data_IF_558202595729
#
_entry.id   IF_558202595729
#
_cell.length_a   1.000
_cell.length_b   1.000
_cell.length_c   1.000
_cell.angle_alpha   90.00
_cell.angle_beta   90.00
_cell.angle_gamma   90.00
#
_symmetry.space_group_name_H-M   'P 1'
#
loop_
_entity.id
_entity.type
_entity.pdbx_description
1 polymer ?
#
# COMPACT_ATOMS: atom_id res chain seq x y z
N UNK A 1 -7.25 57.23 29.63
CA UNK A 1 -6.04 56.21 29.68
C UNK A 1 -5.97 54.95 30.50
N UNK A 2 -6.48 54.12 29.83
CA UNK A 2 -6.10 52.63 30.16
C UNK A 2 -6.83 51.44 28.93
N UNK A 3 -5.60 51.15 28.23
CA UNK A 3 -5.16 50.62 27.15
C UNK A 3 -5.11 48.98 27.27
N UNK A 4 -5.66 47.95 27.26
CA UNK A 4 -5.24 46.61 27.49
C UNK A 4 -6.69 45.77 27.21
N UNK A 5 -6.83 44.63 26.59
CA UNK A 5 -6.40 44.16 25.34
C UNK A 5 -6.90 42.92 24.85
N UNK A 6 -7.11 43.14 23.45
CA UNK A 6 -8.12 41.92 22.79
C UNK A 6 -7.25 40.88 22.96
N UNK A 7 -7.74 39.86 23.68
CA UNK A 7 -7.24 38.34 23.45
C UNK A 7 -7.76 37.60 22.74
N UNK A 8 -7.64 37.47 21.06
CA UNK A 8 -8.17 37.01 20.28
C UNK A 8 -7.90 35.34 20.55
N UNK A 9 -8.83 34.55 21.42
CA UNK A 9 -8.75 33.36 21.19
C UNK A 9 -8.34 32.46 20.16
N UNK A 10 -7.29 31.85 19.78
CA UNK A 10 -6.88 30.88 18.94
C UNK A 10 -7.37 29.84 18.90
N UNK A 11 -8.73 29.85 18.02
CA UNK A 11 -9.50 28.76 17.50
C UNK A 11 -7.73 27.50 16.87
N UNK A 12 -7.42 26.43 17.80
CA UNK A 12 -6.05 25.39 17.38
C UNK A 12 -7.52 24.61 16.29
N UNK A 13 -7.70 24.32 15.29
CA UNK A 13 -7.77 23.85 14.06
C UNK A 13 -7.73 22.61 14.16
N UNK A 14 -7.39 21.49 14.95
CA UNK A 14 -6.55 19.91 14.79
C UNK A 14 -6.80 19.50 13.70
N UNK A 15 -6.31 19.80 12.55
CA UNK A 15 -6.30 18.90 11.42
C UNK A 15 -6.13 17.76 11.06
N UNK A 16 -6.82 16.55 11.86
CA UNK A 16 -6.36 15.46 11.88
C UNK A 16 -6.70 14.34 10.20
N UNK A 17 -5.64 14.79 9.86
CA UNK A 17 -5.74 14.58 8.41
C UNK A 17 -5.55 12.67 8.53
N UNK A 18 -6.81 12.28 8.06
CA UNK A 18 -6.94 10.76 8.03
C UNK A 18 -5.80 10.76 6.61
N UNK A 19 -4.90 9.44 6.46
CA UNK A 19 -4.13 9.36 5.17
C UNK A 19 -5.05 8.87 4.14
N UNK A 20 -5.37 9.22 3.22
CA UNK A 20 -6.25 8.75 2.14
C UNK A 20 -5.62 8.69 0.57
N UNK A 21 -6.23 7.53 -0.15
CA UNK A 21 -5.62 7.83 -1.40
C UNK A 21 -6.87 8.45 -2.32
N UNK A 22 -6.73 8.68 -3.65
CA UNK A 22 -7.37 8.66 -4.41
C UNK A 22 -8.26 7.61 -5.07
N UNK A 23 -9.69 7.62 -4.81
CA UNK A 23 -10.62 6.66 -5.38
C UNK A 23 -11.16 6.34 -6.51
N UNK A 24 -11.24 5.13 -6.67
CA UNK A 24 -11.88 5.04 -8.13
C UNK A 24 -12.92 5.08 -8.07
N UNK A 25 -13.82 4.92 -9.30
CA UNK A 25 -15.66 4.77 -9.34
C UNK A 25 -15.95 3.63 -8.87
N UNK A 26 -16.95 3.70 -8.02
CA UNK A 26 -17.45 2.75 -7.22
C UNK A 26 -18.75 1.14 -8.06
N UNK A 27 -19.04 1.75 -9.47
CA UNK A 27 -19.27 1.34 -10.84
C UNK A 27 -18.24 0.07 -11.36
N UNK A 28 -16.91 0.73 -11.22
CA UNK A 28 -15.48 -0.43 -11.60
C UNK A 28 -15.12 -1.10 -10.53
N UNK A 29 -15.34 -0.77 -8.94
CA UNK A 29 -15.05 -1.54 -7.94
C UNK A 29 -16.23 -2.55 -8.04
N UNK A 30 -17.53 -2.62 -8.31
CA UNK A 30 -18.42 -3.46 -8.31
C UNK A 30 -18.23 -4.77 -9.50
N UNK A 31 -17.57 -4.58 -10.66
CA UNK A 31 -17.20 -4.69 -11.31
C UNK A 31 -16.01 -5.67 -11.59
N UNK A 32 -15.07 -4.83 -10.89
CA UNK A 32 -13.87 -5.90 -10.43
C UNK A 32 -13.65 -6.86 -9.64
N UNK A 33 -14.63 -7.17 -8.67
CA UNK A 33 -15.44 -7.89 -7.78
C UNK A 33 -16.09 -9.17 -8.06
N UNK A 34 -16.45 -9.00 -9.47
CA UNK A 34 -16.67 -9.84 -9.96
C UNK A 34 -15.58 -11.51 -10.63
N UNK A 35 -14.66 -10.97 -10.45
CA UNK A 35 -13.64 -11.82 -10.61
C UNK A 35 -13.46 -12.45 -11.38
N UNK A 36 -14.01 -11.57 -12.89
CA UNK A 36 -13.90 -12.47 -14.25
C UNK A 36 -12.46 -12.51 -14.54
N UNK A 37 -11.98 -13.31 -15.17
CA UNK A 37 -10.66 -13.35 -15.94
C UNK A 37 -10.56 -12.81 -17.14
N UNK A 38 -9.66 -12.12 -17.31
CA UNK A 38 -9.23 -11.52 -18.39
C UNK A 38 -8.58 -12.40 -19.52
N UNK A 39 -8.78 -12.69 -20.66
CA UNK A 39 -8.39 -13.49 -21.72
C UNK A 39 -7.22 -13.32 -21.99
N UNK A 40 -6.70 -12.54 -22.97
CA UNK A 40 -5.60 -12.41 -23.05
C UNK A 40 -4.36 -11.77 -22.59
N UNK A 41 -4.58 -11.35 -20.80
CA UNK A 41 -3.37 -11.00 -19.88
C UNK A 41 -3.84 -11.77 -18.35
N UNK A 42 -3.21 -11.03 -17.49
CA UNK A 42 -3.75 -11.93 -16.63
C UNK A 42 -4.10 -10.78 -15.14
N UNK A 43 -5.25 -10.89 -14.10
CA UNK A 43 -5.85 -9.92 -13.67
C UNK A 43 -4.51 -9.84 -12.49
N UNK A 44 -4.25 -8.56 -12.20
CA UNK A 44 -4.16 -8.46 -10.36
C UNK A 44 -3.97 -7.84 -9.92
N UNK A 45 -4.53 -7.87 -8.40
CA UNK A 45 -5.34 -7.44 -7.11
C UNK A 45 -3.99 -7.19 -6.70
N UNK A 46 -3.68 -6.13 -5.95
CA UNK A 46 -2.71 -5.69 -5.29
C UNK A 46 -3.84 -5.15 -3.87
N UNK A 47 -4.02 -5.79 -2.70
CA UNK A 47 -4.81 -5.41 -1.59
C UNK A 47 -4.37 -5.32 0.10
N UNK A 48 -5.04 -4.40 0.76
CA UNK A 48 -4.43 -4.16 1.81
C UNK A 48 -5.38 -4.10 2.74
N UNK A 49 -6.37 -5.22 3.53
CA UNK A 49 -7.20 -5.47 4.21
C UNK A 49 -6.87 -5.12 5.79
N UNK A 50 -6.13 -3.91 6.18
CA UNK A 50 -5.77 -4.28 7.36
C UNK A 50 -6.08 -2.66 8.15
N UNK A 51 -6.44 -2.43 9.39
CA UNK A 51 -6.56 -1.29 9.77
C UNK A 51 -5.12 -0.52 10.58
N UNK A 52 -4.76 -1.43 10.79
CA UNK A 52 -2.89 -1.54 11.22
C UNK A 52 -2.29 -0.50 9.85
N UNK A 53 -1.72 0.68 10.92
CA UNK A 53 -1.15 1.80 10.08
C UNK A 53 -1.82 2.87 9.11
N UNK A 54 -3.39 2.77 9.61
CA UNK A 54 -4.49 3.40 9.05
C UNK A 54 -4.32 4.71 8.90
N UNK A 55 -3.01 5.45 9.36
CA UNK A 55 -2.55 6.72 9.22
C UNK A 55 -1.52 7.04 7.55
N UNK A 56 -1.29 5.90 7.31
CA UNK A 56 -0.04 5.49 6.17
C UNK A 56 -0.89 5.13 5.16
N UNK A 57 -0.23 5.62 3.94
CA UNK A 57 -0.52 5.51 2.24
C UNK A 57 1.29 4.49 2.26
N UNK A 58 0.46 3.55 1.20
CA UNK A 58 2.26 2.59 0.71
C UNK A 58 2.03 2.67 -0.93
N UNK A 59 3.38 3.13 -1.24
CA UNK A 59 3.32 3.34 -3.12
C UNK A 59 3.49 1.59 -3.67
N UNK A 60 2.79 1.30 -4.45
CA UNK A 60 3.29 0.32 -5.22
C UNK A 60 3.22 0.75 -6.80
N UNK A 61 4.64 0.02 -7.12
CA UNK A 61 5.07 0.07 -8.60
C UNK A 61 4.74 -1.42 -9.02
N UNK A 62 4.62 -1.44 -10.48
CA UNK A 62 4.87 -2.75 -11.23
C UNK A 62 5.86 -3.02 -11.86
N UNK A 63 6.41 -3.01 -12.25
CA UNK A 63 7.99 -2.85 -12.80
C UNK A 63 8.66 -1.53 -13.25
N UNK A 64 8.88 -1.40 -12.23
CA UNK A 64 9.53 0.17 -11.86
C UNK A 64 8.68 0.96 -12.30
N UNK A 65 7.33 1.17 -12.73
CA UNK A 65 6.05 2.14 -13.17
C UNK A 65 5.51 2.38 -11.65
N UNK A 66 5.26 3.43 -11.57
CA UNK A 66 3.94 3.57 -10.66
C UNK A 66 2.62 3.43 -10.83
N UNK A 67 1.72 2.02 -10.40
CA UNK A 67 0.65 1.40 -10.46
C UNK A 67 -0.27 2.49 -9.26
N UNK A 68 0.26 3.10 -8.13
CA UNK A 68 -0.58 3.88 -7.59
C UNK A 68 -0.36 3.48 -6.06
N UNK A 69 -1.39 4.19 -4.97
CA UNK A 69 -1.21 4.39 -3.24
C UNK A 69 -2.31 2.83 -2.67
N UNK A 70 -1.48 2.54 -1.79
CA UNK A 70 -2.87 1.63 -1.17
C UNK A 70 -2.94 2.72 0.07
N UNK A 71 -4.30 2.91 0.65
CA UNK A 71 -4.54 2.87 1.99
C UNK A 71 -4.76 1.83 2.90
N UNK A 72 -5.54 1.45 3.86
CA UNK A 72 -6.30 1.03 5.19
C UNK A 72 -7.29 0.82 3.98
N UNK A 73 -7.70 -0.59 3.77
CA UNK A 73 -9.08 -1.47 3.56
C UNK A 73 -9.04 -1.13 1.79
N UNK A 74 -7.70 -1.28 1.21
CA UNK A 74 -7.74 -0.42 -0.13
C UNK A 74 -7.29 -1.08 -1.04
N UNK A 75 -7.34 -1.50 -2.09
CA UNK A 75 -6.74 -2.03 -3.34
C UNK A 75 -6.65 -1.94 -4.32
N UNK A 76 -5.64 -1.87 -5.73
CA UNK A 76 -5.12 -1.41 -6.53
C UNK A 76 -5.65 -3.36 -7.72
N UNK A 77 -6.01 -2.39 -9.00
CA UNK A 77 -5.87 -3.45 -9.64
C UNK A 77 -5.31 -3.00 -11.08
N UNK A 78 -4.65 -3.85 -11.81
CA UNK A 78 -3.78 -4.06 -12.88
C UNK A 78 -3.87 -5.35 -14.23
N UNK A 79 -3.71 -5.22 -15.01
CA UNK A 79 -3.66 -6.45 -16.24
C UNK A 79 -2.14 -6.51 -16.47
N UNK A 80 -2.01 -7.60 -16.53
CA UNK A 80 0.07 -7.96 -17.19
C UNK A 80 -0.41 -8.71 -18.01
N UNK A 81 0.28 -8.72 -19.14
CA UNK A 81 0.75 -9.70 -20.07
C UNK A 81 1.14 -11.01 -19.70
N UNK A 82 1.57 -12.07 -19.98
CA UNK A 82 2.14 -13.43 -19.62
C UNK A 82 3.98 -13.21 -19.15
N UNK A 83 4.06 -13.94 -18.30
CA UNK A 83 5.08 -13.82 -18.04
C UNK A 83 5.70 -13.30 -16.58
N UNK A 84 7.16 -12.72 -16.03
CA UNK A 84 7.58 -12.38 -15.07
C UNK A 84 7.34 -11.08 -14.88
N UNK A 85 6.96 -10.82 -13.79
CA UNK A 85 6.74 -9.12 -13.45
C UNK A 85 7.29 -8.92 -12.04
N UNK A 86 7.40 -7.77 -11.93
CA UNK A 86 7.69 -7.05 -10.17
C UNK A 86 7.16 -5.98 -9.74
N UNK A 87 6.53 -6.81 -8.11
CA UNK A 87 5.97 -5.43 -8.46
C UNK A 87 6.49 -5.27 -6.14
N UNK A 88 6.66 -3.66 -6.44
CA UNK A 88 7.25 -3.38 -5.41
C UNK A 88 6.39 -2.28 -4.64
N UNK A 89 6.53 -2.71 -3.13
CA UNK A 89 5.77 -1.52 -2.52
C UNK A 89 6.81 -0.98 -1.25
N UNK A 90 6.65 0.57 -1.52
CA UNK A 90 7.01 1.25 -0.29
C UNK A 90 6.34 2.10 0.72
N UNK A 91 6.75 2.13 2.35
CA UNK A 91 6.04 2.49 3.25
C UNK A 91 7.01 3.44 3.49
N UNK A 92 6.17 4.73 4.25
CA UNK A 92 6.70 5.77 4.58
C UNK A 92 8.01 5.51 5.74
N UNK A 93 9.27 5.48 5.33
CA UNK A 93 10.66 5.63 6.39
C UNK A 93 11.05 4.33 7.10
N UNK A 94 12.60 4.84 6.41
CA UNK A 94 13.87 3.78 6.56
C UNK A 94 14.20 3.85 8.33
N UNK A 95 14.07 2.84 8.76
CA UNK A 95 15.03 2.36 10.08
C UNK A 95 15.59 1.35 10.58
N UNK A 96 17.15 1.13 10.32
CA UNK A 96 17.65 0.56 11.24
C UNK A 96 17.63 -0.49 12.72
N UNK A 97 17.72 -1.64 12.63
CA UNK A 97 17.65 -2.17 14.03
C UNK A 97 19.22 -2.76 14.36
N UNK A 98 19.48 -2.47 15.09
CA UNK A 98 20.80 -2.84 16.08
C UNK A 98 20.29 -3.39 16.36
N UNK A 99 21.02 -4.71 16.00
CA UNK A 99 21.02 -5.99 16.76
C UNK A 99 22.65 -6.05 17.58
N UNK A 100 22.77 -6.20 18.96
CA UNK A 100 23.49 -5.86 19.60
C UNK A 100 24.34 -7.69 19.65
N UNK A 101 25.65 -7.39 18.56
CA UNK A 101 26.77 -8.38 19.15
C UNK A 101 28.12 -7.42 18.70
N UNK A 102 28.55 -7.37 19.97
CA UNK A 102 30.33 -6.79 20.35
C UNK A 102 30.66 -6.64 18.61
N UNK A 103 31.26 -5.86 18.00
CA UNK A 103 32.00 -5.25 17.78
C UNK A 103 31.74 -3.68 16.94
N UNK A 104 31.90 -2.04 17.70
CA UNK A 104 32.23 -1.01 17.04
C UNK A 104 32.21 -0.87 15.97
N UNK A 105 31.39 -0.58 14.93
CA UNK A 105 31.32 0.10 13.90
C UNK A 105 30.20 1.10 13.52
N UNK A 106 30.33 2.58 13.82
CA UNK A 106 28.95 3.21 13.46
C UNK A 106 28.87 3.99 11.75
N UNK A 107 27.79 3.00 11.27
CA UNK A 107 27.82 3.52 9.89
C UNK A 107 26.07 3.79 9.76
N UNK A 108 25.82 5.10 9.19
CA UNK A 108 24.72 5.79 9.23
C UNK A 108 23.88 4.96 8.02
N UNK A 109 23.37 4.31 7.50
CA UNK A 109 22.74 4.19 6.60
C UNK A 109 21.04 4.30 6.36
N UNK A 110 20.84 5.28 5.46
CA UNK A 110 19.45 5.22 4.93
C UNK A 110 18.65 3.94 4.00
N UNK A 111 18.74 3.02 4.86
CA UNK A 111 18.21 2.09 3.80
C UNK A 111 16.65 2.30 3.72
N UNK A 112 16.28 2.68 2.02
CA UNK A 112 15.14 2.79 1.63
C UNK A 112 14.95 1.11 1.83
N UNK A 113 13.98 0.46 2.44
CA UNK A 113 13.48 -0.78 2.79
C UNK A 113 12.12 -0.91 1.28
N UNK A 114 13.07 -1.29 -0.18
CA UNK A 114 11.86 -1.20 -0.56
C UNK A 114 12.10 -3.59 -0.37
N UNK A 115 10.20 -3.64 -0.71
CA UNK A 115 9.49 -4.84 -0.49
C UNK A 115 9.24 -5.00 -1.88
N UNK A 116 9.77 -6.11 -2.66
CA UNK A 116 9.76 -6.76 -4.03
C UNK A 116 9.29 -8.09 -3.87
N UNK A 117 8.45 -8.11 -5.04
CA UNK A 117 7.87 -9.85 -4.85
C UNK A 117 7.68 -9.67 -6.67
N UNK A 118 8.70 -11.32 -6.77
CA UNK A 118 8.02 -11.75 -8.45
C UNK A 118 7.10 -12.30 -8.95
N UNK A 119 6.42 -12.00 -9.08
CA UNK A 119 5.16 -12.91 -9.52
C UNK A 119 5.39 -13.48 -11.30
N UNK A 120 5.04 -14.60 -11.40
CA UNK A 120 4.87 -15.58 -12.96
C UNK A 120 3.92 -15.53 -13.30
N UNK A 121 2.74 -14.74 -14.14
CA UNK A 121 1.69 -14.68 -14.69
C UNK A 121 1.17 -15.41 -15.55
N UNK A 122 0.09 -16.22 -15.78
CA UNK A 122 -0.52 -16.63 -16.99
C UNK A 122 -1.42 -16.08 -17.64
N UNK A 123 -1.71 -15.79 -18.96
CA UNK A 123 -2.91 -15.38 -19.39
C UNK A 123 -4.70 -15.75 -18.69
N UNK A 124 -5.15 -15.79 -18.64
CA UNK A 124 -6.55 -16.55 -18.27
C UNK A 124 -6.57 -16.41 -16.58
N UNK A 125 -6.04 -16.38 -15.94
CA UNK A 125 -5.71 -16.17 -14.25
C UNK A 125 -6.01 -14.96 -14.06
N UNK A 126 -6.07 -15.15 -12.44
CA UNK A 126 -6.56 -13.64 -11.21
C UNK A 126 -5.29 -14.51 -10.88
N UNK A 127 -4.67 -13.27 -9.86
CA UNK A 127 -3.40 -12.95 -9.15
C UNK A 127 -3.75 -12.10 -7.75
N UNK A 128 -3.54 -12.62 -6.43
CA UNK A 128 -4.01 -11.71 -5.24
C UNK A 128 -2.28 -11.75 -5.02
N UNK A 129 -1.76 -10.29 -4.59
CA UNK A 129 -0.90 -9.72 -4.06
C UNK A 129 -1.73 -9.11 -2.63
N UNK A 130 -1.19 -10.03 -1.33
CA UNK A 130 -2.07 -9.51 0.01
C UNK A 130 -0.56 -8.84 0.27
N UNK A 131 -1.01 -7.08 0.88
CA UNK A 131 -0.17 -6.07 1.22
C UNK A 131 -0.48 -5.71 2.80
N UNK A 132 0.46 -6.85 3.67
CA UNK A 132 0.39 -7.02 4.84
C UNK A 132 1.33 -5.85 5.86
N UNK A 133 0.38 -4.99 6.49
CA UNK A 133 1.59 -4.20 7.34
C UNK A 133 2.25 -4.65 8.67
N UNK A 134 3.51 -4.83 8.68
CA UNK A 134 4.15 -4.76 9.74
C UNK A 134 4.41 -3.28 10.47
N UNK A 135 4.51 -3.61 12.15
CA UNK A 135 4.80 -2.15 12.45
C UNK A 135 5.89 -2.75 13.16
N UNK A 136 7.21 -2.32 12.40
CA UNK A 136 8.85 -2.38 13.37
C UNK A 136 8.46 -1.38 14.39
N UNK A 137 9.89 -1.00 15.13
CA UNK A 137 9.97 -0.59 16.62
C UNK A 137 9.86 1.26 16.46
N UNK A 138 10.13 1.20 14.87
CA UNK A 138 10.40 2.82 14.64
C UNK A 138 9.46 3.01 13.58
N UNK A 139 8.91 2.14 12.42
CA UNK A 139 8.28 2.49 11.36
C UNK A 139 7.53 1.56 10.86
N UNK A 140 6.31 1.96 10.14
CA UNK A 140 6.25 0.78 9.45
C UNK A 140 6.21 0.53 8.39
N UNK A 141 6.45 -0.80 8.06
CA UNK A 141 7.35 -1.71 7.05
C UNK A 141 5.93 -2.25 6.11
N UNK A 142 6.07 -2.74 4.77
CA UNK A 142 5.44 -3.21 4.12
C UNK A 142 5.73 -5.08 3.88
N UNK A 143 4.97 -5.60 3.54
CA UNK A 143 5.02 -7.30 2.79
C UNK A 143 4.23 -7.70 2.15
N UNK A 144 4.76 -8.02 1.20
CA UNK A 144 4.16 -8.40 0.14
C UNK A 144 3.67 -10.21 -0.42
N UNK A 145 2.87 -10.74 -0.42
CA UNK A 145 2.78 -12.27 -0.18
C UNK A 145 1.96 -12.51 -1.80
N UNK A 146 2.43 -13.52 -2.20
CA UNK A 146 0.77 -14.32 -3.14
C UNK A 146 0.27 -15.00 -2.30
N UNK A 147 -1.19 -14.85 -2.43
CA UNK A 147 -2.04 -15.67 -1.46
C UNK A 147 -3.10 -16.55 -2.56
N UNK A 148 -3.90 -17.77 -2.40
CA UNK A 148 -4.80 -18.32 -2.95
C UNK A 148 -5.84 -17.43 -3.56
N UNK A 149 -6.81 -17.99 -4.52
CA UNK A 149 -7.96 -17.18 -4.66
C UNK A 149 -9.01 -17.14 -3.31
N UNK A 150 -9.15 -18.05 -2.77
CA UNK A 150 -10.39 -17.61 -1.61
C UNK A 150 -9.90 -16.44 -0.59
N UNK A 151 -8.71 -16.50 -0.03
CA UNK A 151 -8.01 -15.91 0.57
C UNK A 151 -8.33 -14.42 -0.23
N UNK A 152 -7.09 -13.57 -1.39
CA UNK A 152 -7.55 -12.81 -1.77
C UNK A 152 -8.87 -12.32 -2.28
N UNK A 153 -9.58 -12.69 -2.50
CA UNK A 153 -11.00 -12.87 -2.98
C UNK A 153 -11.63 -11.77 -1.61
N UNK A 154 -11.62 -12.58 -0.64
CA UNK A 154 -11.97 -12.06 0.64
C UNK A 154 -11.37 -10.88 1.05
N UNK A 155 -10.40 -10.83 0.88
CA UNK A 155 -9.31 -9.66 1.16
C UNK A 155 -9.65 -8.40 0.33
N UNK A 156 -9.70 -8.52 -0.88
CA UNK A 156 -10.15 -7.76 -1.73
C UNK A 156 -11.81 -7.18 -2.05
N UNK A 157 -12.53 -8.20 -1.22
CA UNK A 157 -14.07 -7.75 -0.58
C UNK A 157 -14.06 -7.20 0.55
N UNK A 158 -13.35 -7.32 1.29
CA UNK A 158 -13.43 -6.13 2.53
C UNK A 158 -12.48 -4.54 2.40
N UNK A 159 -12.17 -4.77 1.29
CA UNK A 159 -11.43 -3.29 0.75
C UNK A 159 -12.64 -2.48 -0.38
N UNK A 160 -11.72 -1.51 -0.79
CA UNK A 160 -11.87 -0.01 -1.94
C UNK A 160 -11.48 -0.39 -2.96
N UNK A 161 -11.43 -0.34 -4.28
CA UNK A 161 -10.82 0.23 -5.20
C UNK A 161 -10.08 1.54 -5.03
N UNK A 162 -8.78 1.93 -5.54
CA UNK A 162 -8.21 3.11 -5.27
C UNK A 162 -7.65 2.98 -6.85
N UNK A 163 -7.11 4.06 -7.22
CA UNK A 163 -6.92 4.62 -8.52
C UNK A 163 -5.72 3.76 -8.97
N UNK A 164 -5.86 3.20 -9.64
CA UNK A 164 -4.28 2.52 -10.41
C UNK A 164 -3.86 3.50 -12.00
N UNK A 165 -3.12 3.74 -12.32
CA UNK A 165 -2.07 4.40 -13.18
C UNK A 165 -1.26 2.86 -14.20
N UNK A 166 -1.72 1.97 -14.29
CA UNK A 166 -0.44 1.08 -15.23
C UNK A 166 -0.79 1.53 -16.83
#
# INVERSE_FOLDING_TARGET
MFKQLLMAGGLALFMTGCASVPMADSSKDAELKGFEAPSDVAGVYIYRNETLGSAITMDVDVNDKPLGSTAANTYLYTELPEGKHVIKSEAENTSTLEVEVEVEVEVEVEVEVEVEVEVEVDNGLIYYIWQEVKMGIMSARSKLQQVDEVTGQNGVNESKLAVSNY
#
